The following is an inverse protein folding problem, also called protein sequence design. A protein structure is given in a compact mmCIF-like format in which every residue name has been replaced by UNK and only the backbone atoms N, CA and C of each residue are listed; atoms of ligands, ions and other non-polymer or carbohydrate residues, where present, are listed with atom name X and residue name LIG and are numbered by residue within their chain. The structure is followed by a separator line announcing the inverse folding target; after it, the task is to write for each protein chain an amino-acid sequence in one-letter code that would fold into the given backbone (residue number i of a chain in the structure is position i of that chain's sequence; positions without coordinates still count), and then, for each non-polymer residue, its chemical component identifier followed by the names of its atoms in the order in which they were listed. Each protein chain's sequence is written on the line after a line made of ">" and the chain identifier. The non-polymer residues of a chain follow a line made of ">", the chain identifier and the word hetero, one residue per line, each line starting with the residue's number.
data_IF_430204940694
#
_entry.id   IF_430204940694
#
_cell.length_a   1.000
_cell.length_b   1.000
_cell.length_c   1.000
_cell.angle_alpha   90.00
_cell.angle_beta   90.00
_cell.angle_gamma   90.00
#
_symmetry.space_group_name_H-M   'P 1'
#
loop_
_entity.id
_entity.type
_entity.pdbx_description
1 polymer ?
#
# COMPACT_ATOMS: atom_id res chain seq x y z
N UNK A 1 -28.37 16.11 103.44
CA UNK A 1 -28.67 14.43 103.43
C UNK A 1 -29.89 14.70 102.65
N UNK A 2 -30.06 13.14 101.72
CA UNK A 2 -28.93 12.60 101.44
C UNK A 2 -28.77 11.30 100.15
N UNK A 3 -28.10 10.78 99.67
CA UNK A 3 -28.00 9.84 98.71
C UNK A 3 -27.77 9.75 96.76
N UNK A 4 -27.23 9.93 95.88
CA UNK A 4 -26.40 8.80 95.93
C UNK A 4 -26.95 8.21 93.79
N UNK A 5 -26.43 8.02 93.23
CA UNK A 5 -24.70 7.72 92.84
C UNK A 5 -24.68 7.60 91.42
N UNK A 6 -23.54 7.30 91.11
CA UNK A 6 -22.79 7.12 89.24
C UNK A 6 -23.07 7.03 88.13
N UNK A 7 -22.36 7.29 87.17
CA UNK A 7 -21.71 6.96 86.03
C UNK A 7 -22.26 5.46 85.92
N UNK A 8 -21.84 5.05 84.96
CA UNK A 8 -20.99 4.32 83.67
C UNK A 8 -21.50 4.43 81.82
N UNK A 9 -20.59 4.53 81.25
CA UNK A 9 -20.56 3.85 79.44
C UNK A 9 -21.50 2.49 79.01
N UNK A 10 -22.17 2.61 78.00
CA UNK A 10 -21.99 1.27 77.85
C UNK A 10 -21.67 1.38 76.15
N UNK A 11 -20.74 0.70 75.61
CA UNK A 11 -20.57 -0.14 74.41
C UNK A 11 -21.29 -0.63 73.47
N UNK A 12 -21.51 -0.39 72.38
CA UNK A 12 -22.67 -0.55 71.40
C UNK A 12 -21.78 -1.76 70.53
N UNK A 13 -22.38 -3.36 71.06
CA UNK A 13 -21.47 -4.32 70.52
C UNK A 13 -22.39 -4.53 69.26
N UNK A 14 -21.61 -4.42 67.66
CA UNK A 14 -21.87 -4.84 66.83
C UNK A 14 -21.97 -6.48 66.78
N UNK A 15 -23.33 -6.96 66.62
CA UNK A 15 -23.24 -8.49 66.02
C UNK A 15 -23.28 -8.54 65.05
N UNK A 16 -21.90 -9.62 64.78
CA UNK A 16 -21.74 -10.04 63.59
C UNK A 16 -22.60 -11.65 63.32
N UNK A 17 -23.05 -11.92 62.60
CA UNK A 17 -23.63 -13.67 62.54
C UNK A 17 -22.72 -14.05 61.07
N UNK A 18 -21.70 -14.63 61.66
CA UNK A 18 -20.92 -15.71 60.84
C UNK A 18 -21.90 -16.72 60.49
N UNK A 19 -21.87 -17.17 59.22
CA UNK A 19 -22.31 -18.68 58.62
C UNK A 19 -21.54 -19.67 58.66
N UNK A 20 -22.20 -20.18 59.63
CA UNK A 20 -21.04 -21.60 59.81
C UNK A 20 -20.97 -22.69 58.81
N UNK A 21 -19.93 -22.91 58.20
CA UNK A 21 -19.93 -24.06 57.03
C UNK A 21 -19.60 -24.93 58.24
N UNK A 22 -20.52 -25.64 58.50
CA UNK A 22 -19.68 -27.09 59.11
C UNK A 22 -19.31 -28.29 58.70
N UNK A 23 -18.03 -28.52 59.42
CA UNK A 23 -17.27 -30.02 58.64
C UNK A 23 -18.36 -31.21 59.01
N UNK A 24 -18.84 -32.27 57.94
CA UNK A 24 -19.36 -33.42 58.34
C UNK A 24 -18.18 -34.62 58.02
N UNK A 25 -18.90 -35.43 58.47
CA UNK A 25 -18.46 -36.78 58.14
C UNK A 25 -18.51 -37.37 56.68
N UNK A 26 -17.45 -37.46 55.74
CA UNK A 26 -17.58 -38.00 54.74
C UNK A 26 -17.73 -39.61 54.38
N UNK A 27 -17.90 -40.49 54.11
CA UNK A 27 -17.82 -42.16 53.54
C UNK A 27 -18.12 -42.58 52.24
N UNK A 28 -17.23 -43.70 52.20
CA UNK A 28 -16.68 -44.10 51.43
C UNK A 28 -17.64 -44.81 50.84
N UNK A 29 -17.85 -45.53 49.52
CA UNK A 29 -19.29 -45.97 48.66
C UNK A 29 -19.17 -47.56 49.33
N UNK A 30 -18.23 -47.86 50.22
CA UNK A 30 -17.99 -49.51 50.03
C UNK A 30 -17.66 -49.27 52.31
N UNK A 31 -17.97 -48.47 52.85
CA UNK A 31 -18.77 -48.29 53.76
C UNK A 31 -16.91 -48.27 54.90
N UNK A 32 -15.54 -48.55 54.22
CA UNK A 32 -14.89 -48.81 54.39
C UNK A 32 -13.83 -47.94 55.06
N UNK A 33 -14.13 -46.52 54.87
CA UNK A 33 -13.70 -45.29 55.57
C UNK A 33 -14.30 -43.73 55.71
N UNK A 34 -14.12 -43.66 56.42
CA UNK A 34 -14.56 -41.98 56.99
C UNK A 34 -13.82 -41.31 57.27
N UNK A 35 -14.53 -39.98 56.88
CA UNK A 35 -13.23 -38.60 57.18
C UNK A 35 -14.24 -37.47 57.07
N UNK A 36 -13.78 -37.01 58.47
CA UNK A 36 -14.49 -35.57 59.15
C UNK A 36 -13.65 -34.38 58.25
N UNK A 37 -14.70 -33.19 57.07
CA UNK A 37 -13.94 -32.71 56.19
C UNK A 37 -14.94 -31.81 56.00
N UNK A 38 -14.61 -30.31 55.51
CA UNK A 38 -15.64 -29.48 54.89
C UNK A 38 -15.37 -29.46 53.59
N UNK A 39 -16.65 -29.37 52.81
CA UNK A 39 -16.70 -29.31 51.45
C UNK A 39 -16.32 -27.81 50.54
N UNK A 40 -14.84 -27.93 49.86
CA UNK A 40 -14.39 -27.14 49.53
C UNK A 40 -15.04 -26.66 47.75
N UNK A 41 -14.98 -27.69 47.27
CA UNK A 41 -15.73 -27.66 45.59
C UNK A 41 -15.55 -29.06 44.86
N UNK A 42 -16.86 -28.86 44.34
CA UNK A 42 -17.24 -30.45 42.96
C UNK A 42 -16.64 -29.66 42.05
N UNK A 43 -15.94 -30.47 40.84
CA UNK A 43 -15.41 -30.13 39.81
C UNK A 43 -16.11 -31.73 39.31
N UNK A 44 -16.65 -31.69 38.10
CA UNK A 44 -17.32 -32.60 37.14
C UNK A 44 -17.73 -33.94 38.33
N UNK A 45 -16.50 -34.95 38.38
CA UNK A 45 -16.95 -36.41 38.81
C UNK A 45 -15.87 -36.54 39.96
N UNK A 46 -15.03 -35.07 40.32
CA UNK A 46 -14.38 -35.15 41.38
C UNK A 46 -14.74 -34.20 42.56
N UNK A 47 -14.93 -34.57 43.67
CA UNK A 47 -15.16 -33.81 45.19
C UNK A 47 -13.60 -33.57 45.99
N UNK A 48 -13.43 -31.97 46.20
CA UNK A 48 -12.60 -31.15 47.17
C UNK A 48 -12.89 -31.32 48.58
N UNK A 49 -12.14 -32.10 49.49
CA UNK A 49 -12.64 -31.97 50.77
C UNK A 49 -11.66 -31.45 51.64
N UNK A 50 -11.63 -30.62 52.69
CA UNK A 50 -10.85 -29.81 53.45
C UNK A 50 -10.78 -30.71 54.48
N UNK A 51 -9.68 -31.13 55.01
CA UNK A 51 -9.66 -31.84 56.75
C UNK A 51 -9.13 -30.88 57.59
N UNK A 52 -9.55 -31.09 59.00
CA UNK A 52 -9.41 -30.27 59.95
C UNK A 52 -7.48 -29.83 60.30
N UNK A 53 -6.89 -30.61 59.73
CA UNK A 53 -5.34 -30.14 59.26
C UNK A 53 -4.79 -29.35 58.46
N UNK A 54 -6.03 -28.50 57.66
CA UNK A 54 -5.78 -28.18 56.95
C UNK A 54 -5.74 -28.56 54.96
N UNK A 55 -5.09 -29.76 55.39
CA UNK A 55 -5.67 -30.49 53.85
C UNK A 55 -6.60 -31.02 52.80
N UNK A 56 -6.35 -30.94 51.73
CA UNK A 56 -6.86 -31.09 50.49
C UNK A 56 -7.08 -31.98 50.18
N UNK A 57 -7.83 -32.82 50.41
CA UNK A 57 -8.16 -34.33 49.54
C UNK A 57 -8.93 -34.18 48.78
N UNK A 58 -8.78 -34.98 47.41
CA UNK A 58 -9.71 -34.73 45.98
C UNK A 58 -10.23 -36.48 46.00
N UNK A 59 -11.44 -36.70 45.95
CA UNK A 59 -11.66 -38.12 46.06
C UNK A 59 -13.01 -37.53 45.02
N UNK A 60 -13.09 -39.28 43.83
CA UNK A 60 -13.98 -39.43 43.12
C UNK A 60 -15.48 -39.28 43.21
N UNK A 61 -16.47 -39.45 42.75
CA UNK A 61 -18.13 -38.97 43.47
C UNK A 61 -18.92 -39.78 43.22
N UNK A 62 -17.87 -41.06 42.88
CA UNK A 62 -18.45 -42.62 43.11
C UNK A 62 -18.17 -43.19 43.76
N UNK A 63 -16.72 -42.04 44.44
CA UNK A 63 -16.23 -43.44 45.99
C UNK A 63 -17.23 -42.52 46.72
N UNK A 64 -17.84 -41.86 47.16
CA UNK A 64 -18.81 -41.18 47.84
C UNK A 64 -19.86 -41.92 48.07
N UNK A 65 -20.05 -42.40 49.76
CA UNK A 65 -21.74 -43.19 49.91
C UNK A 65 -23.04 -42.09 48.85
N UNK A 66 -23.70 -43.19 49.19
CA UNK A 66 -25.33 -42.31 48.24
C UNK A 66 -25.23 -40.95 49.13
N UNK A 67 -25.82 -41.09 50.53
CA UNK A 67 -26.03 -40.20 51.18
C UNK A 67 -25.00 -38.74 50.81
N UNK A 68 -24.15 -39.12 50.39
CA UNK A 68 -22.82 -37.73 50.60
C UNK A 68 -22.65 -37.27 49.31
N UNK A 69 -23.14 -38.45 48.32
CA UNK A 69 -23.29 -38.02 46.86
C UNK A 69 -24.82 -37.23 46.79
N UNK A 70 -25.90 -37.35 47.52
CA UNK A 70 -27.21 -36.92 47.70
C UNK A 70 -27.05 -35.43 48.33
N UNK A 71 -26.11 -35.32 49.19
CA UNK A 71 -25.86 -34.15 50.08
C UNK A 71 -25.31 -33.05 48.85
N UNK A 72 -24.18 -33.78 48.55
CA UNK A 72 -23.45 -32.67 46.90
C UNK A 72 -24.43 -32.20 45.85
N UNK A 73 -25.76 -33.14 45.86
CA UNK A 73 -26.29 -32.59 44.89
C UNK A 73 -27.14 -31.70 45.19
N UNK A 74 -27.94 -31.82 46.61
CA UNK A 74 -29.17 -30.98 47.59
C UNK A 74 -28.11 -29.31 47.62
N UNK A 75 -26.99 -29.68 47.95
CA UNK A 75 -25.88 -27.96 48.26
C UNK A 75 -25.91 -27.21 46.59
N UNK A 76 -26.06 -27.68 45.27
CA UNK A 76 -26.54 -26.88 44.24
C UNK A 76 -28.05 -26.49 43.49
N UNK A 77 -28.35 -25.67 43.77
CA UNK A 77 -29.33 -24.85 42.90
C UNK A 77 -29.16 -23.65 43.49
N UNK A 78 -29.16 -22.59 42.96
CA UNK A 78 -29.43 -21.59 41.77
C UNK A 78 -29.26 -22.12 40.64
N UNK A 79 -29.69 -22.11 39.71
CA UNK A 79 -29.53 -22.62 38.23
C UNK A 79 -28.20 -21.27 37.43
N UNK A 80 -27.54 -21.95 37.43
CA UNK A 80 -26.16 -21.53 37.09
C UNK A 80 -26.49 -21.36 35.75
N UNK A 81 -27.17 -20.88 34.44
CA UNK A 81 -27.05 -20.46 32.91
C UNK A 81 -26.08 -19.56 32.59
N UNK A 82 -25.66 -18.94 33.51
CA UNK A 82 -24.92 -17.55 33.47
C UNK A 82 -23.42 -17.94 33.59
N UNK A 83 -22.24 -18.61 33.82
CA UNK A 83 -21.15 -18.47 34.10
C UNK A 83 -19.88 -19.44 33.15
N UNK A 84 -20.71 -19.16 32.22
CA UNK A 84 -19.45 -18.44 30.95
C UNK A 84 -18.96 -16.98 31.10
N UNK A 85 -19.49 -16.54 31.90
CA UNK A 85 -19.31 -14.66 32.20
C UNK A 85 -17.68 -15.16 33.58
N UNK A 86 -17.12 -14.59 33.50
CA UNK A 86 -17.09 -13.24 33.60
C UNK A 86 -15.29 -12.46 34.21
N UNK A 87 -14.24 -12.91 32.94
CA UNK A 87 -13.65 -11.79 32.68
C UNK A 87 -14.15 -10.96 31.55
N UNK A 88 -15.16 -9.90 31.79
CA UNK A 88 -15.19 -9.50 30.38
C UNK A 88 -14.08 -8.67 29.43
N UNK A 89 -12.96 -8.70 30.01
CA UNK A 89 -12.10 -8.65 29.28
C UNK A 89 -11.78 -9.79 27.94
N UNK A 90 -11.74 -11.12 28.05
CA UNK A 90 -11.86 -12.21 27.59
C UNK A 90 -13.03 -12.32 26.97
N UNK A 91 -14.25 -11.77 27.06
CA UNK A 91 -15.28 -12.01 25.90
C UNK A 91 -15.11 -11.19 24.46
N UNK A 92 -14.70 -9.77 24.81
CA UNK A 92 -14.29 -8.94 24.13
C UNK A 92 -12.68 -9.21 23.28
N UNK A 93 -11.69 -10.06 23.83
CA UNK A 93 -10.71 -10.69 23.00
C UNK A 93 -11.32 -11.64 22.25
N UNK A 94 -12.18 -12.25 22.61
CA UNK A 94 -12.64 -13.25 21.48
C UNK A 94 -13.73 -12.68 20.89
N UNK A 95 -14.12 -11.60 20.42
CA UNK A 95 -14.16 -10.89 19.82
C UNK A 95 -13.30 -10.14 18.81
N UNK A 96 -12.19 -10.27 19.13
CA UNK A 96 -11.56 -9.17 18.58
C UNK A 96 -10.79 -7.97 18.93
N UNK A 97 -11.47 -7.69 20.41
CA UNK A 97 -11.47 -6.48 20.73
C UNK A 97 -10.32 -6.63 21.98
N UNK A 98 -9.37 -5.77 22.29
CA UNK A 98 -8.58 -5.70 23.42
C UNK A 98 -8.73 -4.45 24.27
N UNK A 99 -8.72 -4.48 25.44
CA UNK A 99 -9.12 -3.11 26.43
C UNK A 99 -8.07 -2.58 26.96
N UNK A 100 -7.38 -1.63 26.30
CA UNK A 100 -7.05 -0.40 27.17
C UNK A 100 -7.50 0.08 28.33
N UNK A 101 -6.14 0.93 28.93
CA UNK A 101 -6.83 1.92 30.40
C UNK A 101 -7.98 2.80 30.13
N UNK A 102 -8.34 3.25 28.79
CA UNK A 102 -9.56 4.00 28.44
C UNK A 102 -10.19 3.93 27.25
N UNK A 103 -10.17 2.54 26.64
CA UNK A 103 -10.66 2.09 25.15
C UNK A 103 -11.12 0.77 24.92
N UNK A 104 -11.86 0.45 24.44
CA UNK A 104 -11.61 -0.77 23.61
C UNK A 104 -11.61 -0.64 21.84
N UNK A 105 -10.53 -1.43 21.81
CA UNK A 105 -9.53 -0.93 20.23
C UNK A 105 -9.63 -2.56 19.31
N UNK A 106 -9.95 -2.28 18.24
CA UNK A 106 -9.35 -4.02 17.68
C UNK A 106 -7.95 -3.99 17.10
N UNK A 107 -7.56 -5.32 17.44
CA UNK A 107 -6.28 -6.02 16.73
C UNK A 107 -5.96 -5.29 15.72
N UNK A 108 -7.22 -5.35 14.59
CA UNK A 108 -6.47 -4.59 12.87
C UNK A 108 -6.24 -3.73 13.09
N UNK A 109 -6.51 -2.87 14.17
CA UNK A 109 -5.83 -1.62 14.00
C UNK A 109 -4.29 -1.44 14.52
N UNK A 110 -3.66 -2.49 15.24
CA UNK A 110 -2.13 -2.44 15.15
C UNK A 110 -1.56 -3.08 14.06
N UNK A 111 -2.44 -3.93 13.15
CA UNK A 111 -1.81 -4.31 11.79
C UNK A 111 -2.08 -3.51 10.70
N UNK A 112 -3.36 -2.32 10.62
CA UNK A 112 -3.21 -1.16 9.79
C UNK A 112 -1.99 -0.53 10.16
N UNK A 113 -1.80 0.25 11.51
CA UNK A 113 -1.01 0.72 11.50
C UNK A 113 0.63 0.64 11.66
N UNK A 114 0.99 -0.53 11.45
CA UNK A 114 2.25 -1.49 10.70
C UNK A 114 2.43 -1.19 9.36
N UNK A 115 1.60 -1.19 8.59
CA UNK A 115 1.15 -1.44 7.17
C UNK A 115 1.32 0.23 6.49
N UNK A 116 0.55 0.83 7.44
CA UNK A 116 0.81 2.08 6.95
C UNK A 116 2.05 3.08 7.23
N UNK A 117 3.07 2.39 7.86
CA UNK A 117 4.50 3.17 8.05
C UNK A 117 5.05 2.73 7.32
N UNK A 118 4.68 0.97 6.75
CA UNK A 118 5.23 0.10 5.80
C UNK A 118 5.62 1.45 4.45
N UNK A 119 4.19 1.96 3.97
CA UNK A 119 3.86 3.01 3.14
C UNK A 119 5.10 3.47 2.80
N UNK A 120 5.66 4.87 3.97
CA UNK A 120 7.13 5.20 4.16
C UNK A 120 7.73 4.80 3.33
N UNK A 121 8.69 3.75 3.37
CA UNK A 121 9.34 2.84 3.04
C UNK A 121 9.04 2.68 1.59
N UNK A 122 8.03 1.88 0.69
CA UNK A 122 7.88 2.06 -0.30
C UNK A 122 7.69 3.57 -1.22
N UNK A 123 7.15 4.51 -0.71
CA UNK A 123 7.19 6.14 -1.02
C UNK A 123 8.87 6.43 -0.88
N UNK A 124 9.65 6.34 -0.71
CA UNK A 124 10.85 6.08 -0.44
C UNK A 124 11.54 5.40 -1.21
N UNK A 125 11.42 4.23 -1.82
CA UNK A 125 11.58 3.14 -2.94
C UNK A 125 11.55 4.16 -4.08
N UNK A 126 10.42 4.81 -4.31
CA UNK A 126 9.48 5.06 -5.84
C UNK A 126 10.67 6.16 -6.40
N UNK A 127 10.57 7.15 -5.17
CA UNK A 127 11.64 8.28 -5.19
C UNK A 127 12.42 7.90 -5.63
N UNK A 128 13.52 7.04 -5.33
CA UNK A 128 14.98 6.27 -5.48
C UNK A 128 15.23 6.14 -6.92
N UNK A 129 13.68 5.22 -6.96
CA UNK A 129 13.89 4.53 -8.69
C UNK A 129 13.69 5.71 -9.51
N UNK A 130 12.65 7.05 -9.55
CA UNK A 130 12.18 7.57 -10.11
C UNK A 130 13.88 8.76 -10.34
N UNK A 131 14.34 9.02 -9.30
CA UNK A 131 15.49 9.60 -9.21
C UNK A 131 16.86 9.25 -10.03
N UNK A 132 16.88 7.72 -10.26
CA UNK A 132 17.79 7.08 -10.56
C UNK A 132 17.57 7.04 -12.15
N UNK A 133 16.52 6.69 -12.50
CA UNK A 133 15.85 7.37 -14.14
C UNK A 133 16.23 7.98 -14.62
N UNK A 134 15.85 9.74 -13.45
CA UNK A 134 16.43 11.02 -14.26
C UNK A 134 17.84 10.99 -14.52
N UNK A 135 18.74 10.41 -13.54
CA UNK A 135 19.89 10.30 -13.57
C UNK A 135 20.46 10.06 -14.64
N UNK A 136 20.23 8.90 -14.75
CA UNK A 136 19.94 7.87 -16.55
C UNK A 136 20.21 8.98 -17.76
N UNK A 137 19.02 9.18 -17.92
CA UNK A 137 18.12 10.36 -18.59
C UNK A 137 19.17 11.07 -18.97
N UNK A 138 19.78 12.04 -17.72
CA UNK A 138 20.44 13.38 -18.14
C UNK A 138 21.83 13.50 -18.52
N UNK A 139 22.32 11.84 -17.92
CA UNK A 139 23.72 11.31 -18.68
C UNK A 139 23.50 10.89 -19.98
N UNK A 140 22.35 10.52 -20.37
CA UNK A 140 22.21 9.94 -22.60
C UNK A 140 22.32 11.66 -22.83
N UNK A 141 21.20 12.56 -22.22
CA UNK A 141 21.25 13.50 -22.61
C UNK A 141 22.60 14.54 -23.17
N UNK A 142 23.79 14.36 -22.21
CA UNK A 142 24.83 14.62 -22.13
C UNK A 142 25.43 14.29 -23.45
N UNK A 143 25.95 13.00 -23.21
CA UNK A 143 26.04 12.15 -24.24
C UNK A 143 25.71 12.92 -26.03
N UNK A 144 24.51 12.72 -26.35
CA UNK A 144 24.04 13.30 -27.72
C UNK A 144 24.24 14.54 -27.46
N UNK A 145 24.22 15.38 -26.92
CA UNK A 145 24.54 16.81 -26.98
C UNK A 145 25.97 17.19 -27.09
N UNK A 146 26.56 16.35 -26.51
CA UNK A 146 28.42 16.56 -26.65
C UNK A 146 28.71 15.65 -28.31
N UNK A 147 27.71 14.77 -28.79
CA UNK A 147 28.01 14.11 -29.93
C UNK A 147 27.30 15.36 -31.77
N UNK A 148 26.41 15.95 -31.02
CA UNK A 148 25.73 17.08 -31.50
C UNK A 148 27.28 18.35 -31.80
N UNK A 149 28.16 18.37 -30.72
CA UNK A 149 28.67 19.72 -31.19
C UNK A 149 30.26 18.89 -31.70
N UNK A 150 30.71 17.95 -31.46
CA UNK A 150 31.47 17.46 -32.36
C UNK A 150 31.24 17.42 -33.64
N UNK A 151 29.70 16.76 -33.94
CA UNK A 151 29.20 17.17 -35.44
C UNK A 151 29.82 18.34 -36.24
N UNK A 152 28.89 19.39 -35.47
CA UNK A 152 28.92 20.60 -36.10
C UNK A 152 30.19 21.26 -36.06
N UNK A 153 31.50 20.77 -34.88
CA UNK A 153 33.00 20.90 -35.04
C UNK A 153 33.29 20.28 -36.61
N UNK A 154 33.17 19.25 -37.19
CA UNK A 154 33.27 18.14 -38.03
C UNK A 154 33.05 19.05 -39.57
N UNK A 155 31.58 19.51 -39.11
CA UNK A 155 30.66 20.67 -40.32
C UNK A 155 31.78 21.72 -40.54
N UNK A 156 32.39 22.34 -39.96
CA UNK A 156 33.02 24.15 -39.64
C UNK A 156 34.54 23.56 -40.19
N UNK A 157 35.10 22.24 -39.94
CA UNK A 157 36.13 22.21 -40.57
C UNK A 157 36.55 21.64 -41.90
N UNK A 158 35.15 21.01 -42.55
CA UNK A 158 34.96 20.62 -43.90
C UNK A 158 34.82 21.44 -44.44
N UNK A 159 34.28 22.68 -43.81
CA UNK A 159 33.94 24.01 -44.86
C UNK A 159 35.13 24.88 -44.44
N UNK A 160 36.13 24.62 -43.88
CA UNK A 160 37.13 25.20 -43.70
C UNK A 160 38.22 24.57 -45.23
N UNK A 161 37.93 23.48 -45.00
CA UNK A 161 38.81 22.26 -46.15
C UNK A 161 38.44 23.15 -47.27
N UNK A 162 37.15 23.55 -47.98
CA UNK A 162 36.96 23.70 -49.33
C UNK A 162 37.32 24.96 -49.54
N UNK A 163 37.88 25.77 -48.54
CA UNK A 163 38.23 27.66 -48.42
C UNK A 163 39.68 27.51 -48.85
N UNK A 164 40.57 26.52 -48.48
CA UNK A 164 41.96 26.68 -48.56
C UNK A 164 42.16 25.95 -49.67
N UNK A 165 43.74 27.05 -49.84
CA UNK A 165 44.59 27.47 -51.36
C UNK A 165 45.01 26.37 -51.59
N UNK A 166 45.21 25.40 -52.58
CA UNK A 166 46.26 23.88 -53.19
C UNK A 166 47.58 24.11 -52.24
N UNK A 167 48.41 24.80 -51.78
CA UNK A 167 49.67 25.00 -51.40
C UNK A 167 49.47 24.78 -49.36
N UNK A 168 48.58 24.80 -48.75
CA UNK A 168 47.81 25.04 -47.55
C UNK A 168 48.19 23.34 -46.89
N UNK A 169 48.69 22.63 -47.08
CA UNK A 169 48.77 21.35 -47.44
C UNK A 169 49.30 21.08 -45.50
N UNK A 170 49.81 21.71 -44.28
CA UNK A 170 49.99 21.34 -43.03
C UNK A 170 48.66 21.79 -42.47
N UNK A 171 48.32 22.63 -42.99
CA UNK A 171 46.85 23.36 -42.31
C UNK A 171 45.76 21.87 -42.80
N UNK A 172 45.62 21.86 -43.77
CA UNK A 172 44.76 20.30 -44.90
C UNK A 172 45.11 19.11 -43.70
N UNK A 173 46.24 18.59 -43.18
CA UNK A 173 46.75 17.60 -42.80
C UNK A 173 46.26 17.73 -41.12
N UNK A 174 45.94 19.20 -40.15
CA UNK A 174 45.65 19.05 -39.10
C UNK A 174 44.43 19.22 -38.92
N UNK A 175 43.38 19.60 -40.49
CA UNK A 175 42.04 19.82 -40.34
C UNK A 175 41.73 17.82 -40.49
N UNK A 176 42.04 17.73 -41.25
CA UNK A 176 41.61 16.10 -41.89
C UNK A 176 41.85 15.17 -40.21
N UNK A 177 43.23 15.24 -39.73
CA UNK A 177 43.35 15.13 -38.31
C UNK A 177 42.21 15.11 -37.28
N UNK A 178 41.25 16.35 -37.37
CA UNK A 178 40.98 16.82 -36.28
C UNK A 178 39.68 16.22 -36.36
N UNK A 179 39.19 15.85 -37.51
CA UNK A 179 38.15 15.05 -38.04
C UNK A 179 37.70 13.61 -37.74
N UNK A 180 38.74 13.10 -38.00
CA UNK A 180 39.04 11.54 -37.92
C UNK A 180 39.33 11.36 -36.50
N UNK A 181 39.80 12.12 -35.54
CA UNK A 181 39.67 12.08 -34.05
C UNK A 181 38.17 12.31 -33.82
N UNK A 182 37.55 13.39 -33.93
CA UNK A 182 36.49 13.61 -33.44
C UNK A 182 35.52 12.16 -34.20
N UNK A 183 35.62 12.06 -35.45
CA UNK A 183 34.57 10.34 -35.50
C UNK A 183 35.36 9.19 -34.98
N UNK A 184 36.30 9.16 -34.49
CA UNK A 184 36.85 7.82 -33.52
C UNK A 184 35.95 8.38 -32.09
N UNK A 185 35.78 9.56 -31.38
CA UNK A 185 35.04 9.89 -30.46
C UNK A 185 33.87 9.69 -30.50
N UNK A 186 33.01 10.38 -31.56
CA UNK A 186 31.57 9.90 -31.81
C UNK A 186 31.20 8.60 -31.85
N UNK A 187 31.78 7.53 -32.76
CA UNK A 187 31.72 6.23 -32.71
C UNK A 187 32.03 5.51 -31.31
N UNK A 188 33.03 5.94 -30.27
CA UNK A 188 32.93 5.61 -29.02
C UNK A 188 31.90 5.85 -28.30
N UNK A 189 31.52 7.41 -28.47
CA UNK A 189 30.34 7.61 -27.62
C UNK A 189 28.80 6.90 -28.26
N UNK A 190 28.69 6.75 -29.20
CA UNK A 190 27.81 5.79 -29.73
C UNK A 190 27.41 4.23 -29.28
N UNK A 191 28.86 3.75 -28.95
CA UNK A 191 28.82 2.54 -28.02
C UNK A 191 28.06 3.02 -26.83
N UNK A 192 29.03 4.55 -26.20
CA UNK A 192 28.06 3.90 -25.00
C UNK A 192 26.96 4.43 -24.96
N UNK A 193 26.02 5.00 -25.59
CA UNK A 193 25.60 5.67 -25.87
C UNK A 193 24.17 4.24 -25.88
N UNK A 194 24.43 3.20 -26.63
CA UNK A 194 24.01 1.58 -26.79
C UNK A 194 23.50 1.09 -25.23
N UNK A 195 24.86 1.41 -24.41
CA UNK A 195 24.32 0.63 -22.87
C UNK A 195 23.62 2.00 -22.25
N UNK A 196 23.91 3.05 -21.94
CA UNK A 196 22.83 3.59 -21.59
C UNK A 196 21.51 3.33 -21.68
N UNK A 197 20.90 3.49 -23.10
CA UNK A 197 19.56 3.14 -23.76
C UNK A 197 19.09 1.71 -23.20
N UNK A 198 19.90 0.96 -22.84
CA UNK A 198 19.46 -0.65 -21.88
C UNK A 198 19.36 -0.22 -20.85
N UNK A 199 20.19 0.72 -19.55
CA UNK A 199 20.26 1.32 -18.65
C UNK A 199 18.60 2.41 -18.51
N UNK A 200 18.66 2.66 -19.18
CA UNK A 200 17.20 3.46 -19.46
C UNK A 200 16.10 2.84 -19.56
N UNK A 201 16.15 1.92 -20.38
CA UNK A 201 14.86 1.08 -20.25
C UNK A 201 14.84 -0.07 -19.13
N UNK A 202 16.05 -0.59 -18.15
CA UNK A 202 15.74 -1.07 -17.53
C UNK A 202 15.10 0.03 -16.22
N UNK A 203 16.20 0.56 -15.85
CA UNK A 203 15.75 1.83 -14.62
C UNK A 203 14.04 2.63 -14.97
N UNK A 204 13.56 2.92 -15.84
CA UNK A 204 12.60 2.62 -16.73
C UNK A 204 11.55 1.88 -16.40
N UNK A 205 11.74 0.24 -16.18
CA UNK A 205 10.97 -0.86 -15.64
C UNK A 205 11.04 -0.67 -14.11
N UNK A 206 12.00 -0.81 -13.71
CA UNK A 206 12.19 -1.10 -12.26
C UNK A 206 11.43 0.60 -11.17
N UNK A 207 11.63 1.75 -12.36
CA UNK A 207 10.19 2.93 -11.67
C UNK A 207 9.38 2.43 -11.58
N UNK A 208 8.43 1.86 -13.07
CA UNK A 208 7.29 1.37 -13.32
C UNK A 208 6.76 0.78 -12.17
N UNK A 209 7.69 -0.30 -11.75
CA UNK A 209 7.11 -1.36 -10.88
C UNK A 209 7.32 -1.18 -9.43
N UNK A 210 8.06 0.35 -9.01
CA UNK A 210 8.18 0.71 -7.71
C UNK A 210 6.81 1.45 -7.84
N UNK A 211 6.47 1.80 -8.72
CA UNK A 211 5.39 2.88 -8.33
C UNK A 211 3.74 2.49 -8.08
N UNK A 212 3.96 1.03 -9.35
CA UNK A 212 2.89 -0.07 -9.01
C UNK A 212 2.69 -0.83 -7.86
N UNK A 213 3.56 -0.88 -7.55
CA UNK A 213 3.62 -1.71 -5.65
C UNK A 213 3.40 -0.53 -4.72
N UNK A 214 3.36 0.70 -4.89
CA UNK A 214 3.21 1.82 -3.96
C UNK A 214 1.66 1.98 -4.08
N UNK A 215 1.37 1.66 -5.41
CA UNK A 215 -0.23 2.24 -5.25
C UNK A 215 -1.31 1.49 -4.82
N UNK A 216 -1.18 -0.25 -5.26
CA UNK A 216 -1.61 -1.27 -4.88
C UNK A 216 -1.06 -1.35 -3.16
N UNK A 217 -0.23 -0.88 -2.54
CA UNK A 217 -0.10 -0.98 -1.07
C UNK A 217 -0.81 0.25 -0.55
N UNK A 218 -1.44 1.29 -1.12
CA UNK A 218 -2.29 2.48 -0.86
C UNK A 218 -3.51 1.69 -1.24
N UNK A 219 -4.03 1.46 -2.49
CA UNK A 219 -5.27 0.46 -2.20
C UNK A 219 -6.07 -0.50 -1.41
N UNK A 220 -4.82 -1.38 -0.78
CA UNK A 220 -4.48 -1.99 0.10
C UNK A 220 -4.86 -1.97 1.50
N UNK A 221 -4.51 -0.33 1.88
CA UNK A 221 -4.63 -0.02 3.07
C UNK A 221 -6.01 0.89 3.01
N UNK A 222 -6.66 1.12 1.98
CA UNK A 222 -7.73 1.54 1.80
C UNK A 222 -8.87 0.62 2.64
N UNK A 223 -8.97 -0.94 1.44
CA UNK A 223 -9.67 -1.86 2.12
C UNK A 223 -9.50 -2.26 3.66
N UNK A 224 -8.43 -2.53 3.69
CA UNK A 224 -8.04 -2.33 5.42
C UNK A 224 -8.86 -1.37 6.12
N UNK A 225 -8.50 -0.81 5.89
CA UNK A 225 -9.08 1.10 6.81
C UNK A 225 -10.99 0.61 6.80
N UNK A 226 -11.24 0.24 5.62
CA UNK A 226 -13.13 -0.04 5.47
C UNK A 226 -13.30 -0.97 5.91
N UNK A 227 -12.47 -2.03 5.74
CA UNK A 227 -12.79 -3.10 7.02
C UNK A 227 -12.84 -3.41 8.51
N UNK A 228 -11.65 -2.26 8.79
CA UNK A 228 -12.02 -1.87 10.47
C UNK A 228 -13.09 -0.83 10.86
N UNK A 229 -13.73 -0.33 9.64
CA UNK A 229 -14.69 1.00 10.04
C UNK A 229 -16.00 -0.20 10.53
N UNK A 230 -15.91 -1.05 9.33
CA UNK A 230 -16.75 -2.36 8.90
C UNK A 230 -17.23 -2.83 10.32
N UNK A 231 -16.68 -3.29 10.84
CA UNK A 231 -16.44 -4.37 12.10
C UNK A 231 -16.67 -3.79 13.57
N UNK A 232 -15.91 -2.61 13.52
CA UNK A 232 -16.45 -1.48 14.30
C UNK A 232 -18.22 -1.17 14.58
N UNK A 233 -18.36 -0.72 13.50
CA UNK A 233 -19.78 -1.05 13.06
C UNK A 233 -21.00 -2.13 13.64
N UNK A 234 -20.01 -3.38 13.03
CA UNK A 234 -21.06 -4.17 13.82
C UNK A 234 -20.72 -4.79 15.21
N UNK A 235 -19.85 -4.71 15.59
CA UNK A 235 -19.17 -4.78 17.18
C UNK A 235 -19.85 -3.88 17.85
N UNK A 236 -20.95 -2.85 17.37
CA UNK A 236 -21.27 -1.48 17.74
C UNK A 236 -22.63 -1.73 17.95
N UNK A 237 -23.23 -3.03 17.05
CA UNK A 237 -24.23 -3.77 16.70
C UNK A 237 -24.90 -4.97 17.90
N UNK A 238 -23.86 -5.53 18.14
CA UNK A 238 -23.77 -6.68 18.99
C UNK A 238 -24.48 -6.20 20.02
N UNK A 239 -25.50 -7.11 20.20
CA UNK A 239 -25.99 -6.82 21.66
C UNK A 239 -24.85 -7.53 23.08
N UNK A 240 -24.39 -8.45 22.80
CA UNK A 240 -23.65 -9.02 23.63
C UNK A 240 -22.53 -8.16 23.93
N UNK A 241 -22.02 -7.27 22.78
CA UNK A 241 -20.27 -6.46 23.39
C UNK A 241 -21.78 -5.41 23.69
N UNK A 242 -22.59 -4.63 23.63
CA UNK A 242 -22.97 -3.87 24.28
C UNK A 242 -23.39 -4.34 25.88
N UNK A 243 -23.68 -4.91 26.11
CA UNK A 243 -24.03 -6.08 27.57
C UNK A 243 -22.53 -6.02 28.36
N UNK A 244 -21.81 -6.86 27.46
CA UNK A 244 -19.93 -6.96 28.13
C UNK A 244 -19.45 -5.22 28.18
N UNK A 245 -19.81 -4.15 27.28
CA UNK A 245 -19.27 -2.99 27.68
C UNK A 245 -20.02 -2.33 28.67
N UNK A 246 -21.00 -2.36 28.79
CA UNK A 246 -21.78 -1.92 30.06
C UNK A 246 -21.22 -2.10 31.71
N UNK A 247 -21.12 -3.85 31.67
CA UNK A 247 -20.53 -4.65 32.56
C UNK A 247 -19.04 -4.13 32.86
N UNK A 248 -18.50 -3.63 32.12
CA UNK A 248 -16.93 -2.71 32.56
C UNK A 248 -17.22 -1.60 32.84
N UNK A 249 -17.88 -0.96 32.51
CA UNK A 249 -18.00 0.75 33.27
C UNK A 249 -19.40 0.56 34.02
N UNK A 250 -19.68 -0.25 34.88
CA UNK A 250 -19.98 -0.36 35.84
C UNK A 250 -19.57 0.31 37.45
N UNK A 251 -18.10 0.36 36.58
CA UNK A 251 -16.95 0.55 38.01
C UNK A 251 -16.92 1.91 37.67
N UNK A 252 -17.54 3.00 38.33
CA UNK A 252 -17.39 4.78 38.17
C UNK A 252 -16.01 4.97 38.14
N UNK A 253 -14.65 4.08 38.40
CA UNK A 253 -13.45 4.47 37.99
C UNK A 253 -12.80 4.28 36.13
N UNK A 254 -14.06 3.34 35.84
CA UNK A 254 -13.84 2.84 34.88
C UNK A 254 -14.46 3.44 33.46
N UNK A 255 -14.34 4.24 32.42
CA UNK A 255 -14.67 4.35 31.03
C UNK A 255 -13.77 3.96 29.92
N UNK A 256 -14.76 2.84 29.49
CA UNK A 256 -14.22 1.98 27.86
C UNK A 256 -15.45 2.50 27.15
N UNK A 257 -15.16 2.99 26.04
CA UNK A 257 -16.00 3.50 24.60
C UNK A 257 -14.98 2.34 23.56
N UNK A 258 -16.31 1.55 22.76
CA UNK A 258 -15.88 1.36 21.56
C UNK A 258 -15.86 1.82 20.75
N UNK A 259 -14.49 2.36 19.73
CA UNK A 259 -14.62 3.48 18.68
C UNK A 259 -12.66 3.18 18.33
N UNK A 260 -12.19 3.67 17.30
CA UNK A 260 -11.09 3.70 16.41
C UNK A 260 -10.72 4.25 17.48
N UNK A 261 -9.13 4.10 17.79
CA UNK A 261 -8.22 4.71 18.30
C UNK A 261 -7.35 6.11 17.52
N UNK A 262 -7.09 7.20 18.31
CA UNK A 262 -6.23 8.05 18.36
C UNK A 262 -5.38 8.01 17.32
N UNK A 263 -4.81 7.13 17.34
CA UNK A 263 -3.33 6.47 16.52
C UNK A 263 -4.28 5.88 14.50
N UNK A 264 -5.24 5.22 15.10
CA UNK A 264 -5.95 4.94 13.96
C UNK A 264 -6.66 5.89 12.97
N UNK A 265 -7.20 6.90 13.78
CA UNK A 265 -7.51 8.24 13.05
C UNK A 265 -6.73 8.78 12.65
N UNK A 266 -5.75 9.23 13.04
CA UNK A 266 -4.28 9.65 12.88
C UNK A 266 -3.83 9.00 11.52
N UNK A 267 -3.75 7.99 11.60
CA UNK A 267 -3.15 7.05 10.19
C UNK A 267 -4.14 7.21 9.55
N UNK A 268 -5.41 7.11 9.40
CA UNK A 268 -6.52 7.42 8.29
C UNK A 268 -6.44 8.54 7.71
N UNK A 269 -6.31 10.17 8.39
CA UNK A 269 -5.77 11.40 7.80
C UNK A 269 -4.52 11.51 7.03
N UNK A 270 -3.87 10.30 7.35
CA UNK A 270 -2.41 10.31 6.55
C UNK A 270 -2.58 9.31 5.56
N UNK A 271 -3.72 8.24 5.51
CA UNK A 271 -3.69 7.30 4.34
C UNK A 271 -4.52 8.26 3.07
N UNK A 272 -5.81 9.17 3.44
CA UNK A 272 -6.25 10.24 2.87
C UNK A 272 -5.22 11.36 2.11
N UNK A 273 -4.36 11.33 2.87
CA UNK A 273 -2.92 12.83 2.13
C UNK A 273 -2.28 12.12 1.26
N UNK A 274 -2.15 10.55 1.50
CA UNK A 274 -1.44 9.50 0.37
C UNK A 274 -2.70 9.30 -0.85
N UNK A 275 -3.79 9.12 -0.86
CA UNK A 275 -4.88 9.27 -1.83
C UNK A 275 -5.28 10.23 -2.45
N UNK A 276 -4.57 11.29 -1.76
CA UNK A 276 -4.82 12.78 -2.66
C UNK A 276 -3.69 12.89 -3.41
N UNK A 277 -2.46 12.58 -3.20
CA UNK A 277 -1.45 12.47 -3.96
C UNK A 277 -1.78 11.28 -5.61
N UNK A 278 -2.58 10.50 -5.21
CA UNK A 278 -2.37 9.71 -6.31
C UNK A 278 -4.08 10.47 -7.27
N UNK A 279 -3.67 10.82 -8.23
CA UNK A 279 -4.34 10.92 -9.15
C UNK A 279 -5.41 9.77 -10.27
N UNK A 280 -6.13 9.64 -10.13
CA UNK A 280 -6.81 8.47 -11.03
C UNK A 280 -8.39 8.78 -12.04
N UNK A 281 -7.95 8.67 -12.54
CA UNK A 281 -9.32 8.62 -14.07
C UNK A 281 -9.72 7.22 -14.55
N UNK A 282 -10.65 7.29 -15.21
CA UNK A 282 -11.37 6.59 -15.54
C UNK A 282 -11.40 6.97 -17.40
N UNK A 283 -11.10 7.21 -18.27
CA UNK A 283 -10.78 7.74 -19.71
C UNK A 283 -11.55 6.78 -20.15
N UNK A 284 -12.76 7.29 -21.05
CA UNK A 284 -13.22 6.13 -22.40
C UNK A 284 -12.66 6.13 -23.54
N UNK A 285 -12.71 4.80 -24.07
CA UNK A 285 -12.38 4.53 -25.48
C UNK A 285 -13.49 4.54 -26.44
N UNK A 286 -12.69 5.06 -27.69
CA UNK A 286 -13.33 4.69 -29.03
C UNK A 286 -13.01 3.50 -29.31
N UNK A 287 -13.82 2.30 -29.83
CA UNK A 287 -14.09 1.72 -30.90
C UNK A 287 -13.90 1.91 -32.29
N UNK A 288 -12.35 1.26 -33.06
CA UNK A 288 -12.37 1.86 -34.28
C UNK A 288 -13.19 0.82 -35.34
N UNK A 289 -14.05 0.15 -35.17
CA UNK A 289 -15.14 -0.76 -35.18
C UNK A 289 -13.82 -2.45 -35.72
N UNK A 290 -12.58 -2.06 -35.31
CA UNK A 290 -11.82 -3.27 -35.50
C UNK A 290 -11.30 -3.25 -34.09
N UNK A 291 -10.60 -4.43 -33.72
CA UNK A 291 -9.83 -5.13 -32.29
C UNK A 291 -9.45 -4.48 -31.16
N UNK A 292 -9.22 -3.25 -31.36
CA UNK A 292 -7.93 -1.84 -31.41
C UNK A 292 -8.80 -0.87 -30.54
N UNK A 293 -8.46 -0.59 -29.55
CA UNK A 293 -9.41 0.58 -28.79
C UNK A 293 -8.46 2.05 -28.96
N UNK A 294 -9.19 3.25 -29.13
CA UNK A 294 -8.48 4.04 -29.26
C UNK A 294 -8.48 5.50 -28.05
N UNK A 295 -7.83 5.79 -28.10
CA UNK A 295 -8.04 6.87 -26.87
C UNK A 295 -8.16 8.21 -27.52
N UNK A 296 -8.37 10.06 -27.11
CA UNK A 296 -7.88 10.88 -27.31
C UNK A 296 -6.97 11.35 -26.26
N UNK A 297 -6.07 11.86 -27.15
CA UNK A 297 -4.49 11.92 -26.53
C UNK A 297 -4.38 13.90 -27.38
N UNK A 298 -4.60 14.88 -26.78
CA UNK A 298 -3.99 16.35 -26.79
C UNK A 298 -2.32 16.39 -27.03
N UNK A 299 -1.99 16.57 -28.25
CA UNK A 299 -0.27 17.02 -28.43
C UNK A 299 -0.41 18.25 -28.51
N UNK A 300 1.09 18.97 -27.89
CA UNK A 300 1.45 20.46 -27.81
C UNK A 300 0.05 21.38 -26.77
N UNK A 301 -0.87 20.41 -26.47
CA UNK A 301 -1.88 21.53 -25.43
C UNK A 301 -3.17 21.90 -27.08
N UNK A 302 -2.77 21.65 -27.80
CA UNK A 302 -3.68 22.40 -29.21
C UNK A 302 -4.21 21.09 -29.90
N UNK A 303 -3.41 20.11 -30.67
CA UNK A 303 -3.94 19.15 -31.66
C UNK A 303 -4.55 17.84 -30.98
N UNK A 304 -5.59 17.58 -30.86
CA UNK A 304 -6.33 16.40 -30.63
C UNK A 304 -6.08 15.09 -31.92
N UNK A 305 -5.67 14.28 -31.46
CA UNK A 305 -5.33 13.09 -31.76
C UNK A 305 -5.76 11.70 -31.43
N UNK A 306 -6.71 11.12 -31.85
CA UNK A 306 -6.82 9.77 -31.61
C UNK A 306 -5.92 8.95 -31.86
N UNK A 307 -5.36 8.06 -30.76
CA UNK A 307 -4.28 6.66 -30.98
C UNK A 307 -4.56 5.65 -30.25
N UNK A 308 -4.17 4.61 -30.50
CA UNK A 308 -4.57 2.79 -30.31
C UNK A 308 -3.92 2.59 -28.96
N UNK A 309 -4.53 2.39 -28.06
CA UNK A 309 -3.30 2.15 -26.64
C UNK A 309 -2.57 0.54 -27.16
N UNK A 310 -0.94 0.72 -26.99
CA UNK A 310 -0.02 -0.36 -27.02
C UNK A 310 0.79 -0.48 -26.35
N UNK A 311 0.72 -1.13 -25.00
CA UNK A 311 1.44 -1.44 -24.07
C UNK A 311 2.74 -2.58 -24.84
N UNK A 312 3.12 -2.90 -25.80
CA UNK A 312 3.93 -3.53 -26.82
C UNK A 312 4.82 -2.67 -27.13
N UNK A 313 3.85 -1.18 -27.74
CA UNK A 313 4.69 -0.24 -28.01
C UNK A 313 5.78 0.21 -26.83
N UNK A 314 7.44 0.60 -27.38
CA UNK A 314 8.51 1.19 -26.87
C UNK A 314 8.12 2.85 -26.63
N UNK A 315 7.38 3.10 -27.42
CA UNK A 315 7.75 4.70 -27.76
C UNK A 315 6.21 5.21 -28.26
N UNK A 316 5.72 6.65 -28.00
CA UNK A 316 4.79 7.04 -28.83
C UNK A 316 5.34 6.89 -30.49
N UNK A 317 4.36 6.25 -31.42
CA UNK A 317 4.46 6.16 -32.74
C UNK A 317 3.51 6.76 -33.86
N UNK A 318 3.98 8.34 -34.39
CA UNK A 318 3.21 8.90 -35.09
C UNK A 318 3.44 8.88 -36.67
N UNK A 319 2.49 8.58 -37.21
CA UNK A 319 2.32 8.56 -38.76
C UNK A 319 3.51 9.86 -39.31
N UNK A 320 3.95 10.13 -40.65
CA UNK A 320 4.63 11.08 -40.33
C UNK A 320 3.93 12.41 -41.17
N UNK A 321 2.92 12.19 -41.89
CA UNK A 321 1.16 13.64 -42.31
C UNK A 321 1.12 14.19 -40.89
N UNK A 322 0.35 13.26 -39.79
CA UNK A 322 -0.04 13.18 -38.74
C UNK A 322 1.08 14.10 -37.85
N UNK A 323 2.24 14.13 -37.75
CA UNK A 323 3.32 14.07 -36.90
C UNK A 323 3.41 16.18 -37.46
N UNK A 324 3.69 16.17 -38.84
CA UNK A 324 3.35 17.41 -38.87
C UNK A 324 2.20 18.77 -38.78
N UNK A 325 1.59 17.81 -38.57
CA UNK A 325 -0.31 18.41 -38.49
C UNK A 325 -0.16 18.63 -37.28
N UNK A 326 0.64 18.04 -36.23
CA UNK A 326 0.88 17.86 -34.69
C UNK A 326 1.69 19.14 -34.65
N UNK A 327 2.40 19.86 -35.50
CA UNK A 327 3.67 20.87 -35.13
C UNK A 327 5.03 19.31 -34.97
N UNK A 328 4.92 18.67 -35.39
CA UNK A 328 6.12 17.57 -34.87
C UNK A 328 7.08 17.24 -36.49
N UNK A 329 8.09 18.41 -36.25
CA UNK A 329 8.16 18.22 -37.78
C UNK A 329 9.85 17.35 -37.72
N UNK A 330 10.13 16.80 -38.83
CA UNK A 330 11.61 15.89 -38.93
C UNK A 330 12.24 16.90 -39.47
N UNK A 331 13.56 16.96 -39.24
CA UNK A 331 14.51 17.42 -39.67
C UNK A 331 15.69 16.73 -39.89
N UNK A 332 16.88 16.95 -40.71
CA UNK A 332 18.04 16.23 -40.98
C UNK A 332 18.91 15.86 -39.97
N UNK A 333 18.60 16.69 -38.74
CA UNK A 333 19.59 16.52 -37.26
C UNK A 333 18.71 15.20 -36.44
N UNK A 334 17.33 15.04 -36.71
CA UNK A 334 16.39 14.61 -36.16
C UNK A 334 17.49 13.05 -36.20
N UNK A 335 17.88 12.22 -34.85
CA UNK A 335 17.99 10.83 -35.25
C UNK A 335 17.33 9.74 -35.72
N UNK A 336 17.89 8.75 -36.56
CA UNK A 336 16.97 7.97 -37.57
C UNK A 336 17.36 6.81 -36.15
N UNK A 337 16.15 6.11 -36.32
CA UNK A 337 15.62 5.08 -35.35
C UNK A 337 15.41 4.00 -36.20
N UNK A 338 15.47 2.26 -36.04
CA UNK A 338 15.17 1.37 -36.23
C UNK A 338 14.27 0.93 -35.04
N UNK A 339 12.57 0.83 -35.66
CA UNK A 339 11.68 -0.07 -35.04
C UNK A 339 11.29 -1.29 -35.41
N UNK A 340 11.57 -2.43 -34.81
CA UNK A 340 10.90 -3.55 -34.69
C UNK A 340 9.95 -4.05 -34.22
N UNK A 341 9.11 -4.67 -34.98
CA UNK A 341 7.67 -4.47 -35.02
C UNK A 341 7.39 -6.18 -34.27
N UNK A 342 6.06 -6.49 -34.01
CA UNK A 342 5.74 -7.66 -33.02
C UNK A 342 6.12 -8.92 -33.96
N UNK A 343 6.02 -8.52 -35.71
CA UNK A 343 6.41 -9.43 -36.44
C UNK A 343 7.44 -9.79 -36.97
N UNK A 344 8.31 -9.36 -36.39
CA UNK A 344 10.18 -9.24 -36.23
C UNK A 344 10.17 -8.19 -37.91
N UNK A 345 9.31 -7.78 -38.30
CA UNK A 345 9.14 -6.72 -39.87
C UNK A 345 10.14 -5.23 -39.21
N UNK A 346 10.90 -4.77 -39.88
CA UNK A 346 11.73 -3.47 -39.47
C UNK A 346 11.02 -2.50 -39.98
N UNK A 347 11.14 -0.75 -38.95
CA UNK A 347 10.10 0.27 -40.14
C UNK A 347 11.19 1.32 -39.62
N UNK A 348 11.67 1.93 -40.45
CA UNK A 348 12.50 3.32 -40.10
C UNK A 348 11.54 4.56 -39.42
N UNK A 349 12.37 5.28 -38.52
CA UNK A 349 11.86 6.40 -37.88
C UNK A 349 12.39 7.23 -37.48
N UNK A 350 12.11 8.80 -37.43
CA UNK A 350 12.86 9.67 -36.64
C UNK A 350 12.33 9.75 -34.84
N UNK A 351 13.51 10.02 -34.30
CA UNK A 351 13.46 9.99 -33.12
C UNK A 351 13.07 11.62 -32.51
N UNK A 352 12.23 11.95 -31.92
CA UNK A 352 11.60 13.22 -31.66
C UNK A 352 11.46 13.32 -30.16
N UNK A 353 11.34 14.60 -29.95
CA UNK A 353 10.36 14.47 -28.08
C UNK A 353 9.13 15.59 -28.55
N UNK A 354 7.83 15.20 -27.84
CA UNK A 354 6.84 15.96 -27.74
C UNK A 354 6.96 16.73 -26.75
N UNK A 355 6.94 18.28 -26.76
CA UNK A 355 6.63 18.94 -25.47
C UNK A 355 6.01 18.61 -24.59
N UNK A 356 4.36 18.43 -24.87
CA UNK A 356 3.16 18.03 -24.10
C UNK A 356 2.43 17.04 -24.49
N UNK A 357 2.21 15.65 -24.16
CA UNK A 357 1.47 14.77 -24.61
C UNK A 357 -0.03 14.95 -23.12
N UNK A 358 -1.12 15.18 -23.56
CA UNK A 358 -2.30 15.14 -22.46
C UNK A 358 -3.15 13.43 -22.28
N UNK A 359 -3.79 13.02 -21.63
CA UNK A 359 -5.22 11.92 -21.85
C UNK A 359 -5.97 12.00 -20.93
N UNK A 360 -6.88 12.67 -21.00
CA UNK A 360 -7.52 13.20 -19.98
C UNK A 360 -7.53 14.09 -19.12
N UNK A 361 -7.10 14.11 -18.26
CA UNK A 361 -6.30 14.75 -17.37
C UNK A 361 -5.22 15.05 -16.50
N UNK A 362 -4.37 13.87 -17.36
CA UNK A 362 -2.77 13.67 -17.06
C UNK A 362 -1.58 13.94 -18.31
N UNK A 363 -1.23 14.81 -17.34
CA UNK A 363 -0.13 15.81 -18.37
C UNK A 363 1.04 14.94 -18.63
N UNK A 364 1.78 14.67 -19.20
CA UNK A 364 3.27 14.58 -19.41
C UNK A 364 4.39 15.31 -20.38
N UNK A 365 5.11 15.88 -19.80
CA UNK A 365 6.01 17.05 -20.55
C UNK A 365 6.97 16.21 -20.94
N UNK A 366 7.69 16.99 -22.59
CA UNK A 366 8.74 16.20 -23.21
C UNK A 366 9.13 14.34 -23.12
N UNK A 367 7.98 13.88 -23.77
CA UNK A 367 7.54 12.31 -24.07
C UNK A 367 8.05 12.23 -25.46
N UNK A 368 9.23 11.07 -25.30
CA UNK A 368 9.42 10.72 -26.53
C UNK A 368 8.85 9.76 -27.42
N UNK A 369 8.79 10.70 -28.71
CA UNK A 369 8.06 9.67 -29.70
C UNK A 369 9.11 9.51 -31.15
N UNK A 370 8.42 8.47 -31.67
CA UNK A 370 8.71 7.71 -33.01
C UNK A 370 8.06 8.58 -33.73
N UNK A 371 8.35 9.28 -34.77
CA UNK A 371 7.64 9.73 -36.66
C UNK A 371 8.28 8.75 -37.36
N UNK A 372 7.12 8.05 -37.59
CA UNK A 372 7.17 7.14 -39.12
C UNK A 372 7.83 7.69 -40.30
N UNK A 373 8.21 7.53 -40.71
CA UNK A 373 9.03 7.19 -42.65
C UNK A 373 7.69 7.86 -43.08
N UNK A 374 7.88 8.60 -44.26
CA UNK A 374 6.76 9.01 -45.12
C UNK A 374 6.33 7.74 -46.06
N UNK A 375 6.77 6.77 -46.13
CA UNK A 375 6.55 5.29 -47.02
C UNK A 375 5.54 4.64 -46.52
N UNK A 376 5.25 4.82 -44.61
CA UNK A 376 4.73 3.84 -44.08
C UNK A 376 3.20 4.62 -43.95
N UNK A 377 2.58 4.58 -44.95
CA UNK A 377 1.41 5.92 -45.41
C UNK A 377 -0.03 5.50 -44.30
N UNK A 378 0.29 4.13 -44.26
CA UNK A 378 -1.21 3.36 -43.38
C UNK A 378 -0.94 2.89 -42.16
N UNK A 379 0.44 3.28 -41.49
CA UNK A 379 0.24 3.33 -40.08
C UNK A 379 -0.78 4.02 -39.39
N UNK A 380 -1.30 3.59 -38.26
CA UNK A 380 -1.85 3.95 -37.13
C UNK A 380 -1.34 4.86 -36.03
N UNK A 381 -1.20 5.68 -35.47
CA UNK A 381 -0.71 6.18 -34.66
C UNK A 381 -0.63 5.13 -33.47
N UNK A 382 0.27 4.91 -31.99
CA UNK A 382 0.25 4.04 -30.89
C UNK A 382 0.72 5.06 -29.99
N UNK A 383 -0.40 4.95 -28.93
CA UNK A 383 -0.07 5.38 -27.69
C UNK A 383 0.97 4.45 -27.02
N UNK A 384 2.09 4.47 -26.62
CA UNK A 384 3.23 3.50 -26.08
C UNK A 384 3.43 3.54 -24.54
N UNK A 385 4.71 2.89 -24.51
CA UNK A 385 4.94 3.33 -22.92
C UNK A 385 5.98 4.45 -22.66
N UNK A 386 6.51 5.08 -23.65
CA UNK A 386 6.83 6.09 -23.17
C UNK A 386 6.32 7.43 -22.77
N UNK A 387 4.42 7.23 -22.72
CA UNK A 387 3.79 7.68 -22.06
C UNK A 387 2.66 7.28 -21.01
N UNK A 388 2.39 6.19 -21.58
CA UNK A 388 1.94 4.94 -20.35
C UNK A 388 2.48 4.90 -19.08
N UNK A 389 4.23 4.36 -19.65
CA UNK A 389 4.82 3.95 -18.48
C UNK A 389 5.24 5.06 -17.59
N UNK A 390 4.23 6.29 -17.39
CA UNK A 390 4.11 7.29 -15.93
C UNK A 390 3.10 7.09 -15.76
N UNK A 391 2.55 6.33 -15.65
CA UNK A 391 1.21 5.76 -14.78
C UNK A 391 0.66 4.12 -14.72
N UNK A 392 0.25 3.71 -13.60
CA UNK A 392 -0.39 2.23 -12.98
C UNK A 392 -1.47 2.72 -14.18
N UNK A 393 -2.15 1.63 -15.25
CA UNK A 393 -2.97 1.48 -15.99
C UNK A 393 -3.34 0.16 -16.45
N UNK A 394 -4.99 0.46 -16.75
CA UNK A 394 -5.61 -1.02 -16.92
C UNK A 394 -7.15 -0.34 -18.23
N UNK A 395 -6.85 -1.06 -18.63
CA UNK A 395 -7.15 -1.43 -20.13
C UNK A 395 -8.46 -2.17 -19.61
N UNK A 396 -9.87 -1.67 -19.87
CA UNK A 396 -11.00 -2.51 -19.77
C UNK A 396 -11.93 -2.72 -21.08
N UNK A 397 -11.38 -3.13 -21.84
CA UNK A 397 -11.85 -3.55 -23.17
C UNK A 397 -13.97 -4.07 -23.28
N UNK A 398 -13.85 -4.89 -22.08
CA UNK A 398 -15.64 -4.84 -21.90
C UNK A 398 -16.41 -3.59 -21.71
N UNK A 399 -16.30 -2.61 -21.00
CA UNK A 399 -16.66 -1.54 -20.60
C UNK A 399 -15.68 -0.40 -21.31
N UNK A 400 -15.39 -0.56 -22.18
CA UNK A 400 -14.53 0.68 -23.36
C UNK A 400 -13.87 1.39 -22.80
N UNK A 401 -13.24 1.55 -21.19
CA UNK A 401 -12.42 2.42 -20.60
C UNK A 401 -10.79 2.20 -20.17
N UNK A 402 -9.88 3.00 -20.34
CA UNK A 402 -8.60 3.15 -19.73
C UNK A 402 -8.65 4.16 -18.44
N UNK A 403 -8.39 2.88 -17.55
CA UNK A 403 -8.12 3.66 -15.90
C UNK A 403 -7.03 4.11 -16.04
N UNK A 404 -6.85 5.11 -16.07
CA UNK A 404 -5.14 5.81 -15.49
C UNK A 404 -5.20 6.46 -14.13
N UNK A 405 -3.82 5.79 -13.55
CA UNK A 405 -3.41 6.11 -12.14
C UNK A 405 -2.05 6.77 -11.89
N UNK A 406 -2.03 7.91 -11.67
CA UNK A 406 -0.74 8.30 -11.71
C UNK A 406 -0.73 9.33 -9.89
N UNK A 407 0.66 9.18 -9.46
CA UNK A 407 1.14 10.14 -8.09
C UNK A 407 1.54 11.18 -8.35
N UNK A 408 0.97 12.60 -7.64
CA UNK A 408 1.78 13.22 -7.75
C UNK A 408 3.45 13.65 -6.38
N UNK A 409 4.27 13.47 -7.59
CA UNK A 409 5.41 13.58 -6.43
C UNK A 409 5.70 15.80 -6.29
N UNK A 410 5.88 15.74 -5.25
CA UNK A 410 6.05 17.39 -4.83
C UNK A 410 6.98 18.08 -5.78
N UNK A 411 8.21 17.11 -6.72
CA UNK A 411 8.84 17.84 -8.11
C UNK A 411 7.64 18.12 -9.18
N UNK A 412 6.99 17.96 -9.05
CA UNK A 412 5.60 18.69 -10.05
C UNK A 412 4.75 19.61 -9.93
N UNK A 413 5.12 19.92 -8.76
CA UNK A 413 4.39 21.48 -8.40
C UNK A 413 4.87 22.17 -7.89
N UNK A 414 6.45 22.44 -8.08
CA UNK A 414 7.21 23.54 -8.11
C UNK A 414 7.77 24.42 -9.12
N UNK A 415 7.00 23.90 -10.67
CA UNK A 415 7.36 24.65 -11.94
C UNK A 415 6.02 25.37 -12.04
N UNK A 416 5.21 25.56 -11.22
CA UNK A 416 3.80 26.63 -11.67
C UNK A 416 3.95 27.73 -10.20
N UNK A 417 4.78 28.31 -10.46
CA UNK A 417 4.61 29.71 -10.05
C UNK A 417 5.45 31.03 -10.68
#
# INVERSE_FOLDING_TARGET
>A
MPLKASMSLTAVLLLLVASIASARTWKSADGGYSVEAELVKVDGDKVALKRADGQVITVPLNRLSTEDQQFIKSQDMPEAEGAMEGDPRKALEAKGLRALSRGLILDDETKFSKDERDSSKLKRVLFTKDKELATIKKQEEMIRARMTQMTQANVQFNAQLTQLGPNDITLNNRLVGAINANVAQIRLMEQQLEGIEKATKAARAEASKAREDYIEHILALRKQADAINNRYAELAADPDVKKTVSQLNSDPDNSYELGASTAFKSALIRLKSMEDSILSEEIPLRDDGGNAMMVSVVLNGEHNVEMHVDSGASLISLPYTMAAKCGIEVTSEDPEIILELADGSQIKANLKTIPMVRVGKFTVKDVECAVLSPTAVNAAPLLGMSFLGQFKFELDAQKGVLNMVKIETESSSSRSR
#
